data_IF_817311145753
#
_entry.id   IF_817311145753
#
_cell.length_a   1.000
_cell.length_b   1.000
_cell.length_c   1.000
_cell.angle_alpha   90.00
_cell.angle_beta   90.00
_cell.angle_gamma   90.00
#
_symmetry.space_group_name_H-M   'P 1'
#
loop_
_entity.id
_entity.type
_entity.pdbx_description
1 polymer ?
#
# COMPACT_ATOMS: atom_id res chain seq x y z
N UNK A 1 -17.46 -34.02 27.81
CA UNK A 1 -16.36 -33.51 26.97
C UNK A 1 -16.42 -31.85 26.72
N UNK A 2 -17.24 -31.52 26.26
CA UNK A 2 -17.37 -29.97 26.11
C UNK A 2 -17.73 -29.00 26.50
N UNK A 3 -18.49 -29.32 27.77
CA UNK A 3 -18.53 -28.80 29.08
C UNK A 3 -17.02 -28.57 29.67
N UNK A 4 -16.42 -29.41 30.11
CA UNK A 4 -14.68 -29.27 30.56
C UNK A 4 -14.32 -28.34 29.63
N UNK A 5 -13.93 -28.93 28.46
CA UNK A 5 -13.57 -27.96 27.66
C UNK A 5 -13.51 -26.72 27.94
N UNK A 6 -15.03 -26.07 27.96
CA UNK A 6 -15.74 -24.57 27.72
C UNK A 6 -15.02 -24.00 28.99
N UNK A 7 -15.47 -24.74 30.02
CA UNK A 7 -14.76 -24.48 31.46
C UNK A 7 -13.00 -24.25 31.57
N UNK A 8 -12.09 -25.07 30.52
CA UNK A 8 -10.96 -24.82 30.75
C UNK A 8 -10.88 -23.88 30.12
N UNK A 9 -11.56 -23.24 28.73
CA UNK A 9 -11.23 -22.24 27.82
C UNK A 9 -11.50 -21.01 28.28
N UNK A 10 -12.70 -20.89 29.21
CA UNK A 10 -13.06 -19.51 30.09
C UNK A 10 -12.10 -19.31 30.73
N UNK A 11 -11.48 -20.78 32.04
CA UNK A 11 -10.56 -20.15 33.07
C UNK A 11 -9.06 -19.86 32.43
N UNK A 12 -9.02 -20.30 31.46
CA UNK A 12 -7.70 -19.81 30.55
C UNK A 12 -7.71 -18.34 30.00
N UNK A 13 -8.58 -17.86 29.65
CA UNK A 13 -8.98 -16.87 28.89
C UNK A 13 -9.00 -16.97 27.62
N UNK A 14 -9.22 -17.92 26.87
CA UNK A 14 -9.00 -18.28 25.77
C UNK A 14 -9.81 -17.41 24.75
N UNK A 15 -8.88 -16.20 24.37
CA UNK A 15 -10.18 -15.29 22.87
C UNK A 15 -10.21 -15.64 21.60
N UNK A 16 -9.16 -16.75 21.12
CA UNK A 16 -9.48 -16.82 19.88
C UNK A 16 -8.62 -18.33 19.82
N UNK A 17 -8.98 -19.21 18.97
CA UNK A 17 -8.49 -20.13 18.74
C UNK A 17 -7.82 -20.40 17.51
N UNK A 18 -6.58 -20.67 16.27
CA UNK A 18 -6.19 -20.95 15.44
C UNK A 18 -5.61 -22.33 14.91
N UNK A 19 -6.41 -23.04 14.21
CA UNK A 19 -6.07 -24.45 13.77
C UNK A 19 -5.69 -24.42 12.12
N UNK A 20 -3.86 -24.58 12.60
CA UNK A 20 -3.07 -24.69 10.68
C UNK A 20 -3.48 -25.63 10.67
N UNK A 21 -3.20 -25.83 9.30
CA UNK A 21 -2.75 -27.24 8.75
C UNK A 21 -4.02 -27.96 8.51
N UNK A 22 -5.28 -27.40 8.70
CA UNK A 22 -6.30 -27.99 8.44
C UNK A 22 -6.81 -29.47 7.34
N UNK A 23 -6.10 -29.53 6.53
CA UNK A 23 -6.32 -30.68 5.30
C UNK A 23 -5.86 -31.86 5.75
N UNK A 24 -5.17 -32.00 7.11
CA UNK A 24 -4.52 -33.01 7.80
C UNK A 24 -5.53 -34.17 8.71
N UNK A 25 -6.63 -33.36 8.64
CA UNK A 25 -8.01 -33.36 9.15
C UNK A 25 -8.58 -34.41 8.34
N UNK A 26 -8.18 -34.37 6.72
CA UNK A 26 -9.23 -35.39 6.07
C UNK A 26 -8.44 -36.74 5.99
N UNK A 27 -7.36 -37.05 5.97
CA UNK A 27 -6.78 -38.34 6.13
C UNK A 27 -7.39 -39.38 7.33
N UNK A 28 -7.81 -39.04 8.21
CA UNK A 28 -8.54 -39.79 8.78
C UNK A 28 -9.58 -40.39 8.38
N UNK A 29 -9.93 -41.57 8.05
CA UNK A 29 -10.50 -42.27 6.41
C UNK A 29 -12.04 -42.96 7.58
N UNK A 30 -12.46 -42.29 8.86
CA UNK A 30 -13.80 -42.90 9.22
C UNK A 30 -14.79 -41.55 9.87
N UNK A 31 -14.89 -40.71 8.18
CA UNK A 31 -16.16 -39.66 8.77
C UNK A 31 -15.38 -38.54 9.99
N UNK A 32 -14.21 -38.74 10.48
CA UNK A 32 -13.68 -38.09 11.36
C UNK A 32 -13.75 -36.59 11.33
N UNK A 33 -13.89 -36.16 10.30
CA UNK A 33 -13.76 -34.96 9.33
C UNK A 33 -15.12 -34.04 10.26
N UNK A 34 -15.96 -34.82 9.21
CA UNK A 34 -17.33 -34.01 9.77
C UNK A 34 -17.72 -33.71 11.19
N UNK A 35 -17.40 -34.94 12.22
CA UNK A 35 -17.86 -34.55 13.57
C UNK A 35 -16.40 -33.41 14.02
N UNK A 36 -15.35 -33.39 13.81
CA UNK A 36 -14.42 -32.34 13.79
C UNK A 36 -15.24 -31.07 13.66
N UNK A 37 -15.65 -31.15 12.21
CA UNK A 37 -16.30 -29.64 12.11
C UNK A 37 -17.53 -29.35 13.00
N UNK A 38 -17.97 -30.09 13.35
CA UNK A 38 -19.21 -30.54 13.69
C UNK A 38 -18.58 -29.91 15.38
N UNK A 39 -17.93 -30.67 15.93
CA UNK A 39 -16.69 -30.11 17.16
C UNK A 39 -16.49 -28.67 16.88
N UNK A 40 -16.07 -28.13 15.92
CA UNK A 40 -15.77 -26.81 16.06
C UNK A 40 -17.10 -25.65 16.14
N UNK A 41 -17.80 -26.31 15.14
CA UNK A 41 -18.95 -25.38 15.31
C UNK A 41 -19.91 -25.57 16.66
N UNK A 42 -19.81 -26.09 17.02
CA UNK A 42 -20.05 -26.42 18.78
C UNK A 42 -19.68 -25.89 19.78
N UNK A 43 -18.15 -25.63 19.72
CA UNK A 43 -17.56 -24.66 19.98
C UNK A 43 -17.20 -23.07 20.13
N UNK A 44 -17.85 -23.12 18.83
CA UNK A 44 -18.09 -21.23 18.55
C UNK A 44 -19.67 -20.86 19.14
N UNK A 45 -20.50 -21.95 18.65
CA UNK A 45 -21.68 -21.61 19.38
C UNK A 45 -21.92 -21.93 21.00
N UNK A 46 -21.54 -22.58 21.11
CA UNK A 46 -21.75 -23.49 22.93
C UNK A 46 -20.88 -22.69 23.83
N UNK A 47 -19.60 -22.15 23.67
CA UNK A 47 -18.19 -21.88 24.36
C UNK A 47 -18.31 -20.51 23.89
N UNK A 48 -18.34 -19.77 23.01
CA UNK A 48 -18.19 -18.42 22.40
C UNK A 48 -17.19 -18.21 21.73
N UNK A 49 -16.24 -18.68 21.98
CA UNK A 49 -14.54 -18.97 21.41
C UNK A 49 -14.79 -18.83 20.15
N UNK A 50 -14.06 -17.97 19.46
CA UNK A 50 -13.72 -17.39 17.60
C UNK A 50 -13.04 -18.58 17.22
N UNK A 51 -13.12 -19.24 16.06
CA UNK A 51 -11.92 -20.04 15.48
C UNK A 51 -11.50 -19.73 14.38
N UNK A 52 -10.85 -19.70 13.83
CA UNK A 52 -9.80 -19.44 12.83
C UNK A 52 -9.28 -20.82 12.01
N UNK A 53 -9.52 -21.29 10.97
CA UNK A 53 -9.10 -22.37 10.28
C UNK A 53 -8.18 -21.94 9.24
N UNK A 54 -6.89 -22.45 9.27
CA UNK A 54 -5.65 -22.36 8.46
C UNK A 54 -5.50 -23.64 7.59
N UNK A 55 -5.07 -23.28 6.44
CA UNK A 55 -4.76 -24.34 5.30
C UNK A 55 -4.12 -24.49 4.33
N UNK A 56 -3.77 -24.98 3.25
CA UNK A 56 -3.32 -25.11 1.77
C UNK A 56 -4.61 -25.04 1.62
N UNK A 57 -4.53 -25.04 -0.19
CA UNK A 57 -5.77 -24.85 -1.07
C UNK A 57 -6.39 -26.75 -1.16
N UNK A 58 -5.49 -27.18 -0.88
CA UNK A 58 -6.17 -28.92 -0.50
C UNK A 58 -7.39 -28.73 0.40
N UNK A 59 -7.50 -27.75 1.83
CA UNK A 59 -8.39 -27.26 2.49
C UNK A 59 -9.28 -27.24 2.14
N UNK A 60 -9.36 -26.74 0.63
CA UNK A 60 -10.90 -25.79 0.16
C UNK A 60 -11.34 -26.99 -0.17
N UNK A 61 -11.57 -27.66 -0.65
CA UNK A 61 -12.45 -28.51 -0.95
C UNK A 61 -13.17 -29.27 0.67
N UNK A 62 -12.36 -29.21 1.65
CA UNK A 62 -12.82 -29.79 3.06
C UNK A 62 -13.81 -28.45 3.69
N UNK A 63 -13.77 -27.20 3.10
CA UNK A 63 -14.28 -26.04 3.87
C UNK A 63 -15.53 -25.86 2.93
N UNK A 64 -15.77 -26.08 1.81
CA UNK A 64 -16.64 -26.40 1.05
C UNK A 64 -17.41 -27.22 0.53
N UNK A 65 -17.07 -27.80 0.90
CA UNK A 65 -18.53 -29.33 0.90
C UNK A 65 -19.31 -29.24 2.45
N UNK A 66 -18.70 -28.47 3.65
CA UNK A 66 -19.53 -28.75 5.00
C UNK A 66 -20.39 -27.12 4.38
N UNK A 67 -21.26 -27.06 3.70
CA UNK A 67 -22.33 -25.94 3.18
C UNK A 67 -23.22 -24.93 4.81
N UNK A 68 -22.49 -25.99 5.60
CA UNK A 68 -22.94 -25.00 7.02
C UNK A 68 -21.83 -24.23 7.97
N UNK A 69 -20.82 -24.40 7.85
CA UNK A 69 -19.71 -23.79 7.82
C UNK A 69 -19.34 -22.70 6.43
N UNK A 70 -19.69 -22.81 5.65
CA UNK A 70 -19.22 -21.95 4.01
C UNK A 70 -20.22 -20.92 4.75
N UNK A 71 -21.95 -20.96 4.87
CA UNK A 71 -23.05 -19.69 5.03
C UNK A 71 -22.59 -19.01 6.21
N UNK A 72 -21.69 -19.08 7.61
CA UNK A 72 -21.36 -18.79 8.28
C UNK A 72 -20.16 -17.54 8.34
N UNK A 73 -19.09 -18.75 7.84
CA UNK A 73 -17.73 -18.03 7.21
C UNK A 73 -17.95 -17.30 5.56
N UNK A 74 -19.40 -16.89 5.15
CA UNK A 74 -19.51 -16.26 4.19
C UNK A 74 -20.38 -15.00 4.52
N UNK A 75 -20.53 -14.50 5.32
CA UNK A 75 -20.24 -12.98 5.98
C UNK A 75 -19.34 -12.10 5.41
N UNK A 76 -19.19 -11.60 4.07
CA UNK A 76 -18.09 -11.39 3.60
C UNK A 76 -16.69 -11.21 3.95
N UNK A 77 -16.42 -11.89 4.29
CA UNK A 77 -14.61 -11.84 4.86
C UNK A 77 -14.30 -13.87 5.12
N UNK A 78 -15.06 -15.13 4.97
CA UNK A 78 -14.20 -15.80 5.92
C UNK A 78 -13.98 -16.61 5.08
N UNK A 79 -13.82 -16.62 3.61
CA UNK A 79 -12.86 -17.77 3.12
C UNK A 79 -12.27 -16.62 2.40
N UNK A 80 -10.82 -16.32 2.92
CA UNK A 80 -10.06 -15.69 2.62
C UNK A 80 -8.76 -16.37 1.88
N UNK A 81 -8.65 -16.28 0.33
CA UNK A 81 -7.69 -16.91 -0.24
C UNK A 81 -6.66 -15.94 0.17
N UNK A 82 -5.60 -16.51 0.39
CA UNK A 82 -4.16 -15.78 0.24
C UNK A 82 -3.12 -16.27 -0.96
N UNK A 83 -3.57 -14.78 -1.55
CA UNK A 83 -2.91 -15.21 -3.42
C UNK A 83 -1.28 -14.91 -3.03
N UNK A 84 -0.60 -15.24 -4.06
CA UNK A 84 0.72 -15.14 -4.28
C UNK A 84 0.50 -13.52 -4.39
N UNK A 85 1.85 -12.56 -3.97
CA UNK A 85 1.70 -11.11 -4.90
C UNK A 85 2.41 -11.13 -5.89
N UNK A 86 1.76 -9.81 -6.52
CA UNK A 86 1.68 -9.87 -8.14
C UNK A 86 2.92 -9.08 -8.08
N UNK A 87 3.86 -8.92 -9.52
CA UNK A 87 5.20 -7.85 -9.39
C UNK A 87 4.39 -6.65 -9.64
N UNK A 88 4.45 -6.05 -8.22
CA UNK A 88 3.70 -4.86 -7.81
C UNK A 88 4.19 -3.88 -7.16
N UNK A 89 3.38 -3.00 -6.46
CA UNK A 89 3.98 -2.28 -5.29
C UNK A 89 4.07 -3.12 -4.26
N UNK A 90 2.64 -3.58 -4.06
CA UNK A 90 3.02 -4.96 -2.63
C UNK A 90 4.31 -5.93 -2.54
N UNK A 91 4.63 -6.41 -3.91
CA UNK A 91 5.59 -7.38 -3.42
C UNK A 91 7.21 -6.59 -3.37
N UNK A 92 7.06 -5.12 -4.28
CA UNK A 92 8.23 -4.03 -3.94
C UNK A 92 8.38 -3.76 -2.16
N UNK A 93 6.94 -3.52 -1.94
CA UNK A 93 7.22 -2.97 -0.68
C UNK A 93 7.47 -3.91 0.22
N UNK A 94 7.50 -5.43 0.58
CA UNK A 94 7.89 -6.26 1.14
C UNK A 94 9.58 -6.56 0.55
N UNK A 95 9.84 -6.58 -0.45
CA UNK A 95 11.18 -6.80 -0.51
C UNK A 95 11.93 -5.59 0.13
N UNK A 96 11.60 -4.05 -0.03
CA UNK A 96 12.25 -3.09 0.84
C UNK A 96 11.98 -3.41 2.22
N UNK A 97 11.14 -3.85 2.84
CA UNK A 97 11.04 -4.04 4.21
C UNK A 97 12.17 -5.23 4.61
N UNK A 98 12.03 -6.11 3.88
CA UNK A 98 13.37 -7.20 4.38
C UNK A 98 14.27 -7.13 3.98
N UNK A 99 14.50 -6.26 3.42
CA UNK A 99 16.07 -5.77 2.98
C UNK A 99 16.57 -4.88 3.72
N UNK A 100 16.12 -4.17 4.54
CA UNK A 100 16.62 -3.28 6.07
C UNK A 100 17.42 -4.46 6.78
N UNK A 101 17.05 -5.73 6.64
CA UNK A 101 17.41 -7.01 7.51
C UNK A 101 18.84 -7.39 6.90
N UNK A 102 19.57 -6.94 6.46
CA UNK A 102 21.41 -7.42 6.01
C UNK A 102 21.93 -7.48 7.12
N UNK A 103 22.58 -8.60 7.05
CA UNK A 103 23.72 -9.18 8.00
C UNK A 103 24.99 -9.43 7.54
N UNK A 104 24.87 -9.04 6.46
CA UNK A 104 26.21 -8.55 5.80
C UNK A 104 26.69 -7.64 6.51
N UNK A 105 28.68 -7.77 6.53
CA UNK A 105 29.09 -6.46 6.68
C UNK A 105 29.01 -4.96 5.78
N UNK A 106 29.12 -5.79 4.59
CA UNK A 106 29.04 -4.27 3.52
C UNK A 106 27.52 -4.62 3.11
N UNK A 107 26.46 -3.29 4.02
CA UNK A 107 25.52 -3.03 2.95
C UNK A 107 25.02 -2.46 2.09
N UNK A 108 24.69 -3.18 0.68
CA UNK A 108 23.90 -3.16 -0.68
C UNK A 108 22.58 -2.44 -0.62
N UNK A 109 22.70 -1.10 -1.56
CA UNK A 109 20.72 -0.29 -1.53
C UNK A 109 20.61 -1.63 -2.21
N UNK A 110 19.11 -1.33 -2.04
CA UNK A 110 17.91 -2.56 -2.63
C UNK A 110 17.82 -1.81 -4.56
N UNK A 111 17.97 -2.25 -5.36
CA UNK A 111 17.96 -1.89 -6.93
C UNK A 111 16.51 -2.66 -6.90
N UNK A 112 15.99 -1.87 -8.44
CA UNK A 112 14.77 -2.61 -9.16
C UNK A 112 15.08 -4.21 -9.92
N UNK A 113 16.49 -3.90 -10.16
CA UNK A 113 17.02 -5.39 -10.64
C UNK A 113 16.90 -6.56 -9.32
N UNK A 114 17.30 -5.94 -8.37
CA UNK A 114 17.07 -7.44 -7.05
C UNK A 114 15.73 -7.51 -6.80
N UNK A 115 15.15 -6.33 -6.79
CA UNK A 115 13.61 -6.89 -6.48
C UNK A 115 12.82 -7.63 -7.95
N UNK A 116 12.80 -7.40 -9.19
CA UNK A 116 12.40 -8.24 -9.98
C UNK A 116 13.30 -9.36 -10.10
N UNK A 117 14.19 -9.67 -9.98
CA UNK A 117 14.94 -11.02 -9.72
C UNK A 117 14.41 -11.92 -8.48
N UNK A 118 14.16 -11.51 -7.30
CA UNK A 118 13.52 -12.12 -6.07
C UNK A 118 12.07 -12.04 -6.52
N UNK A 119 11.23 -11.50 -7.55
CA UNK A 119 10.19 -12.01 -8.00
C UNK A 119 10.09 -12.66 -9.07
N UNK A 120 11.06 -12.81 -9.96
CA UNK A 120 11.17 -13.68 -10.96
C UNK A 120 11.50 -14.93 -9.73
N UNK A 121 12.07 -15.26 -9.38
CA UNK A 121 12.53 -16.61 -8.36
C UNK A 121 12.02 -17.19 -7.75
N UNK A 122 10.98 -16.01 -7.15
CA UNK A 122 9.97 -16.73 -6.31
C UNK A 122 8.12 -16.78 -6.79
N UNK A 123 8.32 -16.35 -7.58
CA UNK A 123 6.66 -16.20 -8.49
C UNK A 123 5.81 -15.30 -7.77
N UNK A 124 6.60 -14.57 -6.59
CA UNK A 124 6.02 -13.77 -5.46
C UNK A 124 5.03 -14.32 -4.25
N UNK A 125 5.53 -15.52 -4.23
CA UNK A 125 5.41 -16.55 -3.50
C UNK A 125 6.62 -15.89 -1.98
N UNK A 126 5.61 -15.12 -1.31
CA UNK A 126 6.55 -14.61 0.11
C UNK A 126 7.53 -15.78 1.08
N UNK A 127 7.20 -16.83 1.06
CA UNK A 127 7.94 -17.51 1.61
C UNK A 127 9.26 -18.05 1.19
N UNK A 128 9.43 -18.39 -0.54
CA UNK A 128 10.44 -18.55 -1.16
C UNK A 128 11.06 -17.41 -1.29
N UNK A 129 10.39 -16.31 -1.35
CA UNK A 129 11.52 -14.83 -1.67
C UNK A 129 11.91 -14.62 -0.43
N UNK A 130 11.50 -14.82 0.54
CA UNK A 130 12.43 -14.85 2.43
C UNK A 130 13.36 -15.61 1.93
N UNK A 131 13.30 -16.92 2.00
CA UNK A 131 14.30 -17.78 2.05
C UNK A 131 15.14 -17.94 0.84
N UNK A 132 15.19 -17.34 -0.42
CA UNK A 132 16.44 -16.90 -1.00
C UNK A 132 17.06 -15.57 -0.84
N UNK A 133 16.69 -14.66 -0.17
CA UNK A 133 16.83 -13.61 0.18
C UNK A 133 17.98 -14.42 1.82
N UNK A 134 17.65 -14.73 2.60
CA UNK A 134 18.06 -15.14 3.26
C UNK A 134 19.51 -16.17 3.59
N UNK A 135 19.42 -17.02 2.29
CA UNK A 135 20.23 -18.35 1.92
C UNK A 135 21.15 -17.15 1.16
N UNK A 136 21.12 -16.16 0.57
CA UNK A 136 21.92 -15.42 -0.04
C UNK A 136 22.73 -14.82 0.65
N UNK A 137 22.50 -14.24 2.20
CA UNK A 137 23.31 -13.50 2.83
C UNK A 137 24.51 -14.61 3.70
N UNK A 138 23.48 -15.84 3.86
CA UNK A 138 24.24 -17.32 4.61
C UNK A 138 25.85 -17.50 3.49
N UNK A 139 25.45 -17.23 1.70
CA UNK A 139 26.38 -17.40 1.12
C UNK A 139 27.26 -16.50 1.12
N UNK A 140 26.83 -15.16 0.74
CA UNK A 140 27.46 -14.09 1.50
C UNK A 140 28.84 -13.98 2.34
N UNK A 141 28.08 -14.28 3.71
CA UNK A 141 29.18 -14.47 4.72
C UNK A 141 29.90 -15.79 4.74
N UNK A 142 29.40 -16.93 4.22
CA UNK A 142 30.30 -17.96 4.43
C UNK A 142 31.35 -18.05 3.49
N UNK A 143 31.01 -17.48 2.58
CA UNK A 143 32.55 -16.85 1.17
C UNK A 143 33.52 -15.83 1.61
N UNK A 144 33.00 -14.86 2.35
CA UNK A 144 33.76 -13.96 2.76
C UNK A 144 33.72 -12.96 2.19
N UNK A 145 32.84 -12.99 1.31
CA UNK A 145 32.10 -11.37 -0.22
C UNK A 145 31.15 -10.62 1.24
N UNK A 146 30.96 -10.90 2.13
CA UNK A 146 30.29 -9.96 2.83
C UNK A 146 29.38 -8.84 2.60
N UNK A 147 28.56 -9.19 0.98
CA UNK A 147 28.12 -8.17 0.59
C UNK A 147 26.51 -9.35 -0.29
N UNK A 148 25.56 -8.18 -0.66
CA UNK A 148 24.82 -9.53 -1.12
C UNK A 148 24.83 -8.74 -2.70
N UNK A 149 25.00 -9.45 -3.53
CA UNK A 149 24.71 -9.31 -5.25
C UNK A 149 23.90 -10.10 -6.26
N UNK A 150 23.13 -9.48 -7.09
CA UNK A 150 22.84 -10.56 -8.00
C UNK A 150 22.95 -11.65 -8.42
N UNK A 151 24.60 -11.88 -8.78
CA UNK A 151 25.73 -12.90 -8.89
C UNK A 151 25.17 -13.69 -7.73
N UNK A 152 24.84 -13.73 -6.52
CA UNK A 152 25.03 -14.44 -5.06
C UNK A 152 23.76 -15.09 -5.11
N UNK A 153 22.60 -14.15 -5.34
CA UNK A 153 21.21 -14.87 -5.36
C UNK A 153 21.08 -15.73 -6.63
N UNK A 154 21.61 -15.65 -7.85
CA UNK A 154 21.22 -16.54 -8.94
C UNK A 154 21.92 -17.87 -8.46
N UNK A 155 23.12 -17.19 -7.70
CA UNK A 155 23.72 -18.87 -7.43
C UNK A 155 23.45 -19.75 -6.40
N UNK A 156 22.38 -18.82 -5.22
CA UNK A 156 21.84 -19.46 -4.65
C UNK A 156 20.54 -20.30 -5.05
N UNK A 157 20.04 -19.67 -6.08
CA UNK A 157 18.65 -20.02 -6.67
C UNK A 157 18.78 -21.32 -7.70
N UNK A 158 20.18 -21.19 -8.26
CA UNK A 158 20.52 -22.48 -8.82
C UNK A 158 20.92 -23.69 -8.22
N UNK A 159 21.22 -23.08 -6.85
CA UNK A 159 21.80 -24.58 -5.85
C UNK A 159 20.82 -25.01 -5.26
N UNK A 160 20.25 -24.20 -4.64
CA UNK A 160 18.85 -24.13 -3.43
C UNK A 160 17.46 -24.21 -3.83
N UNK A 161 17.22 -24.04 -5.15
CA UNK A 161 15.87 -24.01 -5.25
C UNK A 161 15.25 -25.08 -6.17
N UNK A 162 16.46 -26.36 -6.22
CA UNK A 162 15.59 -27.46 -7.16
C UNK A 162 14.69 -28.34 -6.78
N UNK A 163 14.41 -28.26 -5.55
CA UNK A 163 13.16 -29.16 -5.69
C UNK A 163 11.51 -28.09 -5.64
N UNK A 164 11.61 -27.12 -5.92
CA UNK A 164 10.96 -26.07 -6.33
C UNK A 164 11.16 -25.79 -7.91
N UNK A 165 11.84 -25.90 -8.13
CA UNK A 165 12.19 -24.77 -9.53
C UNK A 165 11.03 -25.08 -10.46
N UNK A 166 10.61 -26.71 -10.71
CA UNK A 166 9.46 -27.40 -11.82
C UNK A 166 8.12 -26.74 -11.32
N UNK A 167 7.92 -26.01 -10.13
CA UNK A 167 6.67 -25.89 -9.82
C UNK A 167 6.78 -24.25 -10.29
N UNK A 168 7.91 -23.52 -9.88
CA UNK A 168 7.64 -21.96 -10.28
C UNK A 168 8.31 -22.10 -11.37
N UNK A 169 8.62 -22.83 -12.31
CA UNK A 169 8.32 -22.73 -13.94
C UNK A 169 7.27 -22.70 -14.34
N UNK A 170 6.27 -24.06 -13.95
CA UNK A 170 5.29 -23.79 -14.20
C UNK A 170 4.20 -22.64 -13.98
N UNK A 171 4.77 -22.05 -13.18
CA UNK A 171 4.29 -20.89 -12.81
C UNK A 171 4.35 -19.71 -13.43
N UNK A 172 5.34 -19.25 -14.13
CA UNK A 172 6.82 -18.40 -15.09
C UNK A 172 5.65 -18.69 -16.34
N UNK A 173 5.72 -20.04 -16.14
CA UNK A 173 5.04 -20.56 -17.60
C UNK A 173 3.13 -20.26 -18.25
N UNK A 174 2.52 -19.57 -16.85
CA UNK A 174 1.06 -19.53 -16.92
C UNK A 174 0.49 -20.71 -17.21
N UNK A 175 1.11 -21.91 -17.31
CA UNK A 175 0.41 -22.91 -18.28
C UNK A 175 -0.17 -24.34 -17.06
N UNK A 176 -1.65 -23.58 -17.30
CA UNK A 176 -2.56 -23.97 -16.44
C UNK A 176 -2.43 -25.28 -16.11
N UNK A 177 -2.15 -26.28 -16.90
CA UNK A 177 -1.56 -27.93 -16.99
C UNK A 177 -0.74 -28.17 -16.24
N UNK A 178 0.24 -27.73 -16.00
CA UNK A 178 1.86 -28.07 -14.97
C UNK A 178 1.09 -27.24 -13.67
N UNK A 179 0.04 -25.95 -13.67
CA UNK A 179 -0.13 -25.86 -12.64
C UNK A 179 -0.92 -26.97 -11.77
N UNK A 180 -2.14 -27.22 -12.41
CA UNK A 180 -3.05 -28.12 -11.67
C UNK A 180 -2.49 -29.55 -11.13
N UNK A 181 -0.70 -30.08 -11.69
CA UNK A 181 -0.44 -31.20 -10.78
C UNK A 181 -0.08 -30.81 -9.68
N UNK A 182 -0.03 -29.37 -9.14
CA UNK A 182 0.65 -29.57 -7.59
C UNK A 182 -0.82 -28.56 -7.20
N UNK A 183 -1.23 -29.64 -6.38
CA UNK A 183 -2.94 -29.35 -5.55
C UNK A 183 -3.20 -28.08 -4.47
N UNK A 184 -1.34 -28.06 -4.07
CA UNK A 184 -1.32 -26.95 -3.04
C UNK A 184 -1.41 -25.79 -3.45
N UNK A 185 -0.82 -25.21 -4.16
CA UNK A 185 -0.75 -23.82 -5.23
C UNK A 185 -1.84 -23.42 -6.10
N UNK A 186 -3.10 -24.50 -6.43
CA UNK A 186 -3.83 -23.81 -7.88
C UNK A 186 -5.06 -23.18 -6.83
N UNK A 187 -5.01 -22.12 -7.34
CA UNK A 187 -5.80 -20.94 -6.48
C UNK A 187 -7.35 -20.91 -7.87
N UNK A 188 -7.07 -21.42 -8.34
CA UNK A 188 -7.87 -21.17 -10.45
C UNK A 188 -9.42 -21.62 -9.70
N UNK A 189 -10.44 -21.21 -9.61
CA UNK A 189 -11.64 -22.25 -9.92
C UNK A 189 -12.59 -21.01 -11.09
N UNK A 190 -12.57 -22.09 -12.31
CA UNK A 190 -13.27 -21.35 -13.26
C UNK A 190 -14.24 -20.32 -12.82
N UNK A 191 -14.99 -20.31 -11.87
CA UNK A 191 -15.71 -19.29 -11.13
C UNK A 191 -15.01 -17.56 -10.62
N UNK A 192 -14.45 -18.34 -10.74
CA UNK A 192 -13.43 -16.54 -9.81
C UNK A 192 -12.85 -16.06 -11.28
N UNK A 193 -12.13 -16.27 -12.05
CA UNK A 193 -12.02 -15.47 -13.66
C UNK A 193 -13.17 -15.17 -14.15
N UNK A 194 -14.47 -14.96 -13.63
CA UNK A 194 -15.67 -14.13 -14.09
C UNK A 194 -15.81 -13.40 -13.17
N UNK A 195 -15.34 -12.99 -11.82
CA UNK A 195 -15.52 -12.76 -10.83
C UNK A 195 -14.26 -11.54 -10.68
N UNK A 196 -13.39 -11.76 -11.01
CA UNK A 196 -11.70 -10.71 -11.06
C UNK A 196 -12.39 -9.31 -11.03
N UNK A 197 -13.24 -8.72 -12.14
CA UNK A 197 -13.42 -7.52 -12.37
C UNK A 197 -14.25 -6.67 -11.29
N UNK A 198 -14.40 -6.84 -9.73
CA UNK A 198 -14.41 -6.15 -8.60
C UNK A 198 -13.81 -6.18 -7.42
N UNK A 199 -12.96 -6.98 -7.13
CA UNK A 199 -12.27 -7.52 -5.70
C UNK A 199 -10.63 -6.34 -4.82
N UNK A 200 -10.09 -5.41 -6.18
CA UNK A 200 -9.12 -4.54 -6.12
C UNK A 200 -9.27 -4.05 -4.65
N UNK A 201 -9.69 -3.93 -3.87
CA UNK A 201 -9.88 -2.74 -2.63
C UNK A 201 -9.38 -2.14 -1.49
N UNK A 202 -9.15 -3.80 -0.85
CA UNK A 202 -8.61 -3.77 0.28
C UNK A 202 -7.25 -3.86 0.82
N UNK A 203 -6.64 -4.59 -0.31
CA UNK A 203 -5.14 -4.65 -0.11
C UNK A 203 -4.31 -3.17 -0.38
N UNK A 204 -4.61 -2.62 -1.34
CA UNK A 204 -4.24 -0.90 -1.78
C UNK A 204 -4.22 0.16 -1.08
N UNK A 205 -5.18 -0.13 0.09
CA UNK A 205 -5.65 0.98 0.97
C UNK A 205 -4.42 0.89 2.23
N UNK A 206 -4.66 -0.47 2.49
CA UNK A 206 -3.51 -0.88 3.75
C UNK A 206 -2.25 -0.96 3.42
N UNK A 207 -1.76 -0.85 2.19
CA UNK A 207 -0.70 -0.40 1.38
C UNK A 207 -0.39 1.25 1.67
N UNK A 208 -0.74 1.96 1.64
CA UNK A 208 -1.09 3.45 1.31
C UNK A 208 -1.08 3.72 2.53
N UNK A 209 -1.90 3.51 3.92
CA UNK A 209 -1.34 3.24 5.26
C UNK A 209 0.07 3.00 5.65
N UNK A 210 0.60 2.06 5.39
CA UNK A 210 1.93 1.96 5.59
C UNK A 210 3.02 2.73 5.00
N UNK A 211 2.73 3.01 3.86
CA UNK A 211 3.28 3.77 3.37
C UNK A 211 3.72 5.44 3.94
N UNK A 212 2.29 5.50 4.61
CA UNK A 212 2.44 7.28 5.61
C UNK A 212 2.94 6.77 6.63
N UNK A 213 2.55 5.71 7.07
CA UNK A 213 3.73 5.42 8.61
C UNK A 213 4.95 5.32 8.37
N UNK A 214 4.91 4.77 7.52
CA UNK A 214 7.40 5.08 6.89
C UNK A 214 7.33 6.33 6.37
N UNK A 215 6.96 7.18 5.89
CA UNK A 215 7.06 8.35 5.75
C UNK A 215 7.10 9.52 6.67
N UNK A 216 6.16 8.92 7.92
CA UNK A 216 6.19 9.73 9.07
C UNK A 216 7.24 9.50 10.28
N UNK A 217 8.35 8.51 9.96
CA UNK A 217 9.24 8.08 10.45
C UNK A 217 10.75 8.87 10.16
N UNK A 218 10.50 9.42 9.03
CA UNK A 218 11.24 10.05 8.14
C UNK A 218 11.32 11.54 7.76
N UNK A 219 10.52 12.27 8.52
CA UNK A 219 10.03 13.70 8.09
C UNK A 219 10.83 14.52 9.10
N UNK A 220 11.60 15.71 8.32
CA UNK A 220 12.00 16.52 9.32
C UNK A 220 11.65 17.18 10.23
N UNK A 221 11.96 17.94 11.82
CA UNK A 221 11.03 18.64 12.50
C UNK A 221 10.39 20.10 11.51
N UNK A 222 10.98 20.35 11.06
CA UNK A 222 10.10 21.40 10.25
C UNK A 222 9.18 20.84 9.79
N UNK A 223 8.61 19.71 8.88
CA UNK A 223 8.01 19.37 7.83
C UNK A 223 6.85 19.16 8.45
N UNK A 224 6.83 18.11 9.56
CA UNK A 224 6.16 18.23 10.70
C UNK A 224 5.82 19.01 11.61
N UNK A 225 6.38 20.16 11.59
CA UNK A 225 5.67 21.46 12.30
C UNK A 225 4.45 21.97 11.09
N UNK A 226 5.22 22.24 9.67
CA UNK A 226 4.33 22.75 8.79
C UNK A 226 2.73 21.57 8.39
N UNK A 227 2.99 20.34 8.52
CA UNK A 227 1.80 19.61 8.59
C UNK A 227 0.98 20.48 9.53
N UNK A 228 1.05 20.24 10.90
CA UNK A 228 0.46 20.35 11.92
C UNK A 228 -0.49 21.63 11.60
N UNK A 229 0.30 23.11 11.60
CA UNK A 229 -0.16 23.87 11.10
C UNK A 229 -1.02 24.06 9.92
N UNK A 230 -0.64 23.19 8.86
CA UNK A 230 -2.21 23.16 8.00
C UNK A 230 -3.04 22.68 8.02
N UNK A 231 -2.71 21.60 8.78
CA UNK A 231 -3.84 20.55 9.73
C UNK A 231 -4.98 21.64 10.43
N UNK A 232 -4.33 22.71 11.05
CA UNK A 232 -5.03 24.16 12.04
C UNK A 232 -5.77 24.64 11.00
N UNK A 233 -5.57 24.98 9.50
CA UNK A 233 -6.08 25.14 8.40
C UNK A 233 -5.26 26.95 8.24
N UNK A 234 -3.95 27.19 8.57
CA UNK A 234 -3.06 28.35 8.32
C UNK A 234 -2.57 28.29 6.96
N UNK A 235 -2.48 29.02 6.00
CA UNK A 235 -2.22 29.53 5.09
C UNK A 235 -0.34 28.93 4.71
N UNK A 236 -0.09 28.39 3.98
CA UNK A 236 1.43 27.54 3.54
C UNK A 236 1.96 28.72 3.69
N UNK A 237 1.93 30.11 3.36
CA UNK A 237 2.86 31.24 3.19
C UNK A 237 2.84 31.54 4.95
N UNK A 238 1.77 31.78 5.16
CA UNK A 238 2.10 32.09 7.12
C UNK A 238 2.70 31.36 7.65
N UNK A 239 2.28 30.26 7.97
CA UNK A 239 3.30 29.07 8.72
C UNK A 239 4.31 28.65 8.00
N UNK A 240 4.80 28.98 7.03
CA UNK A 240 6.34 28.78 6.52
C UNK A 240 7.21 30.13 7.82
N UNK A 241 6.64 31.38 7.20
CA UNK A 241 6.74 32.63 7.87
C UNK A 241 6.99 32.41 9.75
N UNK A 242 6.28 31.86 10.12
CA UNK A 242 6.19 31.64 11.16
C UNK A 242 7.24 30.57 11.61
N UNK A 243 7.04 29.40 11.17
CA UNK A 243 8.42 28.62 11.67
C UNK A 243 9.53 29.11 11.76
N UNK A 244 9.68 29.35 10.45
CA UNK A 244 11.35 29.88 10.28
C UNK A 244 11.73 31.07 11.33
N UNK A 245 10.59 32.15 11.57
CA UNK A 245 11.15 33.03 12.53
C UNK A 245 11.95 32.67 14.24
N UNK A 246 10.53 31.49 14.69
CA UNK A 246 11.00 30.60 15.98
C UNK A 246 11.76 30.37 15.72
N UNK A 247 12.45 29.29 14.81
CA UNK A 247 13.75 28.66 14.56
C UNK A 247 14.79 29.64 14.35
N UNK A 248 14.74 30.71 13.80
CA UNK A 248 15.87 31.65 14.27
C UNK A 248 15.99 32.33 15.59
N UNK A 249 14.89 32.35 16.39
CA UNK A 249 15.09 33.10 17.79
C UNK A 249 15.60 31.84 18.78
N UNK A 250 15.35 30.48 18.46
CA UNK A 250 16.00 29.40 19.08
C UNK A 250 15.78 27.49 18.53
N UNK A 251 16.84 26.75 18.46
CA UNK A 251 17.42 26.24 17.49
C UNK A 251 17.01 24.90 18.67
N UNK A 252 16.77 24.81 19.38
CA UNK A 252 16.20 23.22 20.01
C UNK A 252 14.97 23.61 20.40
N UNK A 253 13.73 24.41 20.17
CA UNK A 253 12.83 24.01 20.34
C UNK A 253 11.79 22.48 20.52
N UNK A 254 11.36 22.22 21.06
CA UNK A 254 10.71 20.98 21.11
C UNK A 254 9.33 21.26 20.19
N UNK A 255 8.83 20.25 19.53
CA UNK A 255 7.71 20.50 18.15
C UNK A 255 6.33 20.86 18.54
N UNK A 256 5.96 20.57 19.81
CA UNK A 256 4.83 20.99 20.24
C UNK A 256 5.03 22.40 20.61
N UNK A 257 6.02 22.90 21.09
CA UNK A 257 6.23 24.43 21.29
C UNK A 257 6.63 24.98 20.41
N UNK A 258 7.27 24.81 19.40
CA UNK A 258 7.63 25.06 17.96
C UNK A 258 5.73 25.30 17.41
N UNK A 259 5.19 24.47 17.31
CA UNK A 259 3.87 24.66 16.99
C UNK A 259 3.31 26.01 17.21
N UNK A 260 2.92 26.08 18.79
CA UNK A 260 2.39 27.21 19.44
C UNK A 260 2.69 28.66 19.60
N UNK A 261 4.44 28.53 19.34
CA UNK A 261 5.12 29.97 19.17
C UNK A 261 4.98 29.99 17.65
N UNK A 262 5.08 29.56 16.65
CA UNK A 262 4.47 29.94 15.37
C UNK A 262 3.23 30.04 15.41
N UNK A 263 2.17 29.78 15.81
CA UNK A 263 0.73 29.86 15.89
C UNK A 263 0.74 32.01 16.41
N UNK A 264 1.02 31.56 17.65
CA UNK A 264 1.53 33.56 18.20
C UNK A 264 1.80 34.30 16.99
N UNK A 265 2.53 33.83 16.54
CA UNK A 265 4.18 34.49 15.54
C UNK A 265 3.19 35.01 14.18
N UNK A 266 2.23 34.08 13.88
CA UNK A 266 0.93 34.23 12.78
C UNK A 266 -0.05 35.13 13.08
N UNK A 267 -0.34 35.11 14.12
CA UNK A 267 -1.41 36.45 14.34
C UNK A 267 -0.77 37.62 14.43
N UNK A 268 0.54 37.78 14.54
CA UNK A 268 1.10 39.12 14.41
C UNK A 268 1.33 39.47 13.10
N UNK A 269 2.10 38.57 12.30
CA UNK A 269 1.77 38.73 11.16
C UNK A 269 0.95 39.75 10.11
N UNK A 270 0.75 40.92 9.80
CA UNK A 270 -0.14 41.59 9.39
C UNK A 270 0.52 41.01 7.21
N UNK A 271 0.24 40.20 6.55
CA UNK A 271 0.20 40.44 5.58
C UNK A 271 0.15 41.37 4.66
N UNK A 272 1.56 42.07 4.70
CA UNK A 272 2.01 42.81 3.32
C UNK A 272 1.63 42.58 1.19
N UNK A 273 0.16 43.02 1.16
CA UNK A 273 0.32 42.57 -0.57
C UNK A 273 1.02 43.74 -0.88
N UNK A 274 2.48 42.85 -1.36
CA UNK A 274 3.13 43.57 -2.75
C UNK A 274 2.05 42.53 -3.75
N UNK A 275 1.91 43.72 -4.59
CA UNK A 275 1.09 44.06 -5.52
C UNK A 275 1.90 43.70 -6.63
N UNK A 276 2.46 42.97 -6.95
CA UNK A 276 3.47 42.55 -8.11
C UNK A 276 2.84 42.36 -9.33
N UNK A 277 2.50 43.99 -9.90
CA UNK A 277 2.14 44.46 -11.69
C UNK A 277 3.48 44.22 -12.04
N UNK A 278 4.18 43.17 -12.52
CA UNK A 278 4.91 42.81 -13.77
C UNK A 278 3.90 42.55 -14.71
N UNK A 279 3.19 43.60 -15.43
CA UNK A 279 2.06 43.58 -16.40
C UNK A 279 2.89 44.03 -17.38
N UNK A 280 2.63 42.59 -19.02
CA UNK A 280 3.59 42.83 -19.90
C UNK A 280 3.02 43.94 -20.92
N UNK A 281 4.13 44.60 -21.86
CA UNK A 281 3.30 46.20 -22.22
C UNK A 281 1.95 46.04 -23.18
N UNK A 282 1.90 44.48 -23.19
CA UNK A 282 0.81 44.10 -24.67
C UNK A 282 -0.41 43.55 -23.92
N UNK A 283 -0.39 43.72 -22.31
CA UNK A 283 -1.55 42.97 -21.53
C UNK A 283 -2.66 44.13 -21.86
N UNK A 284 -3.91 43.49 -22.03
CA UNK A 284 -5.05 44.85 -22.42
C UNK A 284 -5.50 45.54 -20.75
N UNK A 285 -4.76 44.74 -19.87
CA UNK A 285 -5.14 45.50 -18.49
C UNK A 285 -4.79 46.85 -18.34
N UNK A 286 -3.17 47.16 -19.50
CA UNK A 286 -2.47 48.31 -19.34
C UNK A 286 -2.91 48.94 -19.67
N UNK A 287 -3.40 48.59 -21.26
CA UNK A 287 -4.41 49.76 -22.41
C UNK A 287 -5.32 49.85 -21.64
N UNK A 288 -6.14 49.43 -20.86
CA UNK A 288 -7.15 49.59 -20.14
C UNK A 288 -7.34 50.85 -19.15
N UNK A 289 -5.88 51.02 -18.28
CA UNK A 289 -5.48 51.21 -17.30
C UNK A 289 -5.33 53.10 -17.93
N UNK A 290 -4.33 52.74 -18.81
CA UNK A 290 -4.03 54.13 -19.38
C UNK A 290 -5.37 54.89 -20.09
N UNK A 291 -6.16 53.99 -20.50
CA UNK A 291 -7.42 54.74 -21.45
C UNK A 291 -8.24 55.39 -20.40
N UNK A 292 -7.68 55.18 -19.06
CA UNK A 292 -9.04 55.93 -18.09
C UNK A 292 -8.08 56.80 -17.33
N UNK A 293 -6.76 56.63 -17.44
CA UNK A 293 -6.07 57.90 -17.03
C UNK A 293 -6.19 59.13 -18.16
N UNK A 294 -5.98 58.90 -19.10
CA UNK A 294 -6.23 59.43 -20.20
C UNK A 294 -7.73 60.06 -20.29
N UNK A 295 -8.70 59.96 -19.62
CA UNK A 295 -10.19 60.01 -20.48
C UNK A 295 -11.16 59.40 -21.27
N UNK A 296 -10.04 58.76 -22.16
CA UNK A 296 -10.79 58.11 -23.15
C UNK A 296 -11.27 56.54 -23.37
N UNK A 297 -12.11 56.49 -24.06
CA UNK A 297 -13.82 55.31 -23.76
C UNK A 297 -12.16 54.01 -23.90
N UNK A 298 -12.27 53.13 -22.74
CA UNK A 298 -11.71 51.80 -23.05
C UNK A 298 -11.76 51.21 -24.50
N UNK A 299 -12.98 51.42 -25.14
CA UNK A 299 -13.36 50.45 -26.64
C UNK A 299 -12.32 51.15 -27.43
N UNK A 300 -12.25 52.52 -27.67
CA UNK A 300 -11.11 53.14 -28.39
C UNK A 300 -9.95 52.83 -28.49
N UNK A 301 -9.47 52.44 -27.63
CA UNK A 301 -7.58 52.39 -27.46
C UNK A 301 -7.76 50.97 -27.70
N UNK A 302 -8.94 49.99 -27.17
CA UNK A 302 -8.65 48.68 -27.84
C UNK A 302 -8.46 48.46 -29.39
N UNK A 303 -9.77 49.23 -29.98
CA UNK A 303 -9.66 49.51 -31.16
C UNK A 303 -8.80 49.50 -31.52
N UNK A 304 -8.19 50.89 -31.48
CA UNK A 304 -6.30 51.14 -32.01
C UNK A 304 -5.11 50.49 -32.30
N UNK A 305 -5.30 49.73 -30.84
CA UNK A 305 -4.51 48.46 -31.07
C UNK A 305 -4.73 47.16 -31.73
N UNK A 306 -5.82 47.31 -32.02
CA UNK A 306 -6.70 46.03 -33.14
C UNK A 306 -6.90 44.53 -32.52
N UNK A 307 -7.18 44.89 -31.36
CA UNK A 307 -8.18 44.06 -30.39
C UNK A 307 -9.39 43.89 -30.70
N UNK A 308 -9.98 44.92 -31.61
CA UNK A 308 -11.83 45.31 -31.61
C UNK A 308 -11.34 45.43 -33.78
N UNK A 309 -11.72 44.31 -34.04
CA UNK A 309 -12.30 44.13 -35.57
C UNK A 309 -13.96 44.56 -35.59
N UNK A 310 -14.17 45.70 -36.52
CA UNK A 310 -15.40 46.50 -36.74
C UNK A 310 -16.01 45.30 -37.62
N UNK A 311 -17.29 44.99 -36.91
CA UNK A 311 -18.67 44.27 -37.45
C UNK A 311 -19.35 45.35 -38.03
N UNK A 312 -19.07 46.16 -39.12
CA UNK A 312 -20.04 46.71 -39.95
C UNK A 312 -21.33 45.66 -40.07
N UNK A 313 -22.27 45.71 -39.51
CA UNK A 313 -23.79 45.41 -39.77
C UNK A 313 -24.30 45.75 -41.06
N UNK A 314 -24.22 45.33 -42.12
CA UNK A 314 -25.08 45.76 -43.39
C UNK A 314 -26.89 44.89 -43.12
N UNK A 315 -27.59 46.19 -42.44
CA UNK A 315 -28.68 45.61 -43.03
C UNK A 315 -28.97 45.04 -44.11
N UNK A 316 -29.20 43.78 -43.92
CA UNK A 316 -29.82 42.88 -44.97
C UNK A 316 -31.40 43.41 -44.75
N UNK A 317 -32.19 44.49 -45.24
CA UNK A 317 -34.13 44.15 -45.83
C UNK A 317 -34.12 42.84 -46.00
N UNK A 318 -35.17 42.39 -44.55
CA UNK A 318 -35.81 41.01 -44.85
C UNK A 318 -37.16 41.03 -45.67
N UNK A 319 -37.40 41.37 -46.90
CA UNK A 319 -38.75 41.22 -47.76
C UNK A 319 -39.34 39.37 -47.19
#
# INVERSE_FOLDING_TARGET
>A
MLSILGQVARNSGLGLLIIDEIQHLSQAKSGGVDKMLNFFTTLVNTVGIPVVLVGTMKAKNLLQNDFRMARRTLGTGGNIVWERLKNDESFSLLIDTIWEYQFTKKKTPLTEEVINLLYEESQGIIDIAVKIYAMAQIKAISTGREEITVDIIKEVVDKNLNAVKPMIEAMKSNDIRRIAKYEDICTIDYEDFLTENNTDVNLSSRIQDYKVAKRKKQLSKKEEALIRLLELDIDKKKAISGIEKVLSEDEEIGINKLVVEAIKVVDTIKVTRNKSSNLKDDDIRSIIKSAKEEDRSPYLALKEKGYITSADFEMKEIV
#
